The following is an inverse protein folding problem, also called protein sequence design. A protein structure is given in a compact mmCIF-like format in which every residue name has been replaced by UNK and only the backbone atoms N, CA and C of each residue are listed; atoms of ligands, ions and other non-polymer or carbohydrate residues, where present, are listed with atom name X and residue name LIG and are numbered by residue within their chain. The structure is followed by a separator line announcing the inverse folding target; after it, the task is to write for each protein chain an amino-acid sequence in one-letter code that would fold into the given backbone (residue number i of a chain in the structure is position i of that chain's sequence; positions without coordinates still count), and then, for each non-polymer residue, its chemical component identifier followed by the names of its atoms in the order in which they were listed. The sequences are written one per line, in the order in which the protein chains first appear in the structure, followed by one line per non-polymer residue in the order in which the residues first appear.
data_IF_612344473877
#
_entry.id   IF_612344473877
#
_cell.length_a   1.000
_cell.length_b   1.000
_cell.length_c   1.000
_cell.angle_alpha   90.00
_cell.angle_beta   90.00
_cell.angle_gamma   90.00
#
_symmetry.space_group_name_H-M   'P 1'
#
loop_
_entity.id
_entity.type
_entity.pdbx_description
1 polymer ?
#
# COMPACT_ATOMS: atom_id res chain seq x y z
N UNK A 1 38.70 -31.38 -72.40
CA UNK A 1 37.28 -32.15 -71.01
C UNK A 1 37.79 -32.37 -69.97
N UNK A 2 38.80 -33.90 -69.92
CA UNK A 2 39.50 -34.15 -68.71
C UNK A 2 39.68 -33.27 -67.21
N UNK A 3 40.29 -32.06 -67.70
CA UNK A 3 41.25 -31.03 -66.64
C UNK A 3 39.92 -30.41 -66.06
N UNK A 4 38.91 -30.00 -66.47
CA UNK A 4 37.71 -29.27 -65.64
C UNK A 4 36.84 -30.24 -65.30
N UNK A 5 36.79 -30.98 -65.49
CA UNK A 5 36.03 -32.12 -64.40
C UNK A 5 36.80 -32.64 -63.08
N UNK A 6 38.30 -32.88 -63.26
CA UNK A 6 38.71 -32.93 -62.08
C UNK A 6 38.86 -31.51 -61.25
N UNK A 7 38.90 -30.31 -61.64
CA UNK A 7 38.73 -29.24 -60.87
C UNK A 7 37.04 -29.66 -60.10
N UNK A 8 36.32 -29.75 -60.79
CA UNK A 8 34.73 -29.94 -60.40
C UNK A 8 34.91 -30.23 -58.85
N UNK A 9 35.45 -31.89 -59.37
CA UNK A 9 35.99 -33.24 -58.09
C UNK A 9 36.33 -32.36 -57.24
N UNK A 10 37.60 -32.02 -57.07
CA UNK A 10 38.79 -31.05 -56.37
C UNK A 10 37.63 -29.48 -55.32
N UNK A 11 37.06 -29.34 -56.22
CA UNK A 11 35.78 -28.08 -55.46
C UNK A 11 34.76 -28.58 -54.45
N UNK A 12 34.64 -29.70 -55.23
CA UNK A 12 33.37 -30.55 -54.65
C UNK A 12 33.66 -31.44 -53.09
N UNK A 13 35.15 -32.43 -53.44
CA UNK A 13 35.41 -32.79 -52.37
C UNK A 13 35.96 -31.76 -50.96
N UNK A 14 36.29 -30.76 -51.86
CA UNK A 14 36.77 -30.02 -50.90
C UNK A 14 35.29 -28.88 -49.80
N UNK A 15 34.01 -28.86 -50.88
CA UNK A 15 32.62 -28.40 -50.25
C UNK A 15 32.29 -29.59 -49.32
N UNK A 16 32.47 -30.70 -49.81
CA UNK A 16 32.14 -31.74 -48.84
C UNK A 16 32.82 -32.20 -47.63
N UNK A 17 34.24 -31.91 -47.15
CA UNK A 17 35.12 -31.68 -46.23
C UNK A 17 34.73 -30.56 -45.40
N UNK A 18 33.93 -29.21 -45.60
CA UNK A 18 33.80 -28.24 -45.17
C UNK A 18 32.36 -28.45 -44.29
N UNK A 19 31.72 -29.28 -44.75
CA UNK A 19 29.80 -29.43 -44.36
C UNK A 19 30.47 -30.06 -42.96
N UNK A 20 31.28 -30.87 -42.16
CA UNK A 20 30.79 -31.51 -40.74
C UNK A 20 31.47 -30.52 -40.02
N UNK A 21 32.57 -29.22 -40.43
CA UNK A 21 33.13 -28.10 -39.75
C UNK A 21 31.89 -27.34 -39.37
N UNK A 22 31.28 -26.85 -40.60
CA UNK A 22 29.76 -25.71 -40.81
C UNK A 22 29.33 -27.01 -39.43
N UNK A 23 28.56 -28.06 -39.50
CA UNK A 23 27.41 -28.83 -38.47
C UNK A 23 28.29 -29.40 -36.59
N UNK A 24 29.18 -28.80 -36.77
CA UNK A 24 30.22 -29.18 -35.67
C UNK A 24 29.42 -27.58 -34.61
N UNK A 25 30.03 -26.71 -35.62
CA UNK A 25 29.85 -25.02 -35.20
C UNK A 25 28.41 -24.27 -35.63
N UNK A 26 27.67 -24.71 -35.68
CA UNK A 26 26.21 -24.79 -35.57
C UNK A 26 25.41 -25.66 -34.34
N UNK A 27 26.30 -26.82 -34.03
CA UNK A 27 26.19 -27.45 -33.10
C UNK A 27 26.37 -26.76 -31.80
N UNK A 28 27.48 -26.18 -31.60
CA UNK A 28 28.03 -25.62 -30.88
C UNK A 28 27.44 -24.02 -30.50
N UNK A 29 26.84 -23.33 -31.74
CA UNK A 29 26.63 -22.30 -31.44
C UNK A 29 25.11 -22.60 -30.67
N UNK A 30 23.85 -23.60 -31.00
CA UNK A 30 22.91 -23.97 -30.90
C UNK A 30 22.98 -24.51 -29.48
N UNK A 31 23.95 -25.03 -28.28
CA UNK A 31 24.42 -25.57 -27.50
C UNK A 31 24.33 -24.50 -26.80
N UNK A 32 25.68 -23.46 -26.88
CA UNK A 32 25.85 -22.48 -26.07
C UNK A 32 24.81 -21.47 -25.69
N UNK A 33 23.79 -21.23 -27.08
CA UNK A 33 22.87 -20.40 -26.55
C UNK A 33 21.21 -21.60 -25.83
N UNK A 34 21.39 -22.55 -25.65
CA UNK A 34 20.63 -23.15 -24.63
C UNK A 34 21.39 -23.26 -23.22
N UNK A 35 22.57 -22.84 -23.09
CA UNK A 35 23.19 -23.27 -21.51
C UNK A 35 23.04 -21.29 -21.24
N UNK A 36 22.95 -20.17 -22.05
CA UNK A 36 22.90 -19.27 -21.88
C UNK A 36 21.33 -19.25 -21.18
N UNK A 37 20.49 -19.34 -22.52
CA UNK A 37 18.72 -19.66 -21.56
C UNK A 37 18.62 -20.19 -20.41
N UNK A 38 19.42 -21.29 -20.21
CA UNK A 38 19.54 -21.86 -18.82
C UNK A 38 20.37 -21.21 -17.76
N UNK A 39 21.04 -20.45 -18.11
CA UNK A 39 21.41 -20.03 -16.97
C UNK A 39 21.04 -18.35 -16.55
N UNK A 40 20.13 -17.56 -17.87
CA UNK A 40 19.23 -16.56 -17.48
C UNK A 40 18.22 -17.42 -16.74
N UNK A 41 17.53 -18.57 -16.85
CA UNK A 41 15.98 -18.98 -16.37
C UNK A 41 16.69 -19.50 -14.44
N UNK A 42 18.39 -19.78 -14.44
CA UNK A 42 18.80 -20.16 -13.04
C UNK A 42 18.73 -19.17 -12.34
N UNK A 43 19.65 -17.84 -12.93
CA UNK A 43 19.28 -16.64 -12.41
C UNK A 43 18.27 -15.80 -11.97
N UNK A 44 17.09 -15.82 -12.54
CA UNK A 44 15.86 -15.48 -12.72
C UNK A 44 15.31 -16.31 -11.26
N UNK A 45 15.13 -17.45 -11.17
CA UNK A 45 14.97 -18.31 -9.82
C UNK A 45 15.87 -18.30 -8.80
N UNK A 46 16.90 -17.86 -8.79
CA UNK A 46 17.80 -17.38 -8.03
C UNK A 46 17.38 -15.91 -7.33
N UNK A 47 16.96 -15.02 -8.08
CA UNK A 47 16.24 -13.81 -7.87
C UNK A 47 14.85 -13.86 -7.06
N UNK A 48 13.87 -14.93 -7.59
CA UNK A 48 12.71 -14.98 -7.20
C UNK A 48 13.00 -15.81 -5.48
N UNK A 49 13.61 -16.55 -5.46
CA UNK A 49 14.21 -17.17 -3.74
C UNK A 49 14.79 -16.35 -2.89
N UNK A 50 15.50 -15.34 -3.33
CA UNK A 50 15.87 -14.28 -2.52
C UNK A 50 15.04 -13.16 -2.47
N UNK A 51 14.31 -12.59 -3.21
CA UNK A 51 13.05 -11.83 -2.75
C UNK A 51 12.39 -12.80 -1.86
N UNK A 52 12.28 -13.41 -2.11
CA UNK A 52 10.74 -14.79 -1.11
C UNK A 52 11.54 -14.70 0.25
N UNK A 53 12.82 -15.01 0.53
CA UNK A 53 13.72 -14.92 1.64
C UNK A 53 13.65 -13.41 2.49
N UNK A 54 13.90 -12.25 1.85
CA UNK A 54 13.59 -11.21 2.06
C UNK A 54 12.09 -10.51 2.52
N UNK A 55 11.41 -10.93 1.76
CA UNK A 55 9.74 -10.72 2.22
C UNK A 55 9.60 -11.74 3.45
N UNK A 56 9.78 -12.74 3.53
CA UNK A 56 10.04 -14.02 4.55
C UNK A 56 10.61 -12.85 5.86
N UNK A 57 11.80 -12.93 5.87
CA UNK A 57 12.64 -12.06 7.41
C UNK A 57 11.77 -11.03 7.66
N UNK A 58 11.28 -9.95 6.61
CA UNK A 58 10.86 -8.75 6.81
C UNK A 58 9.57 -8.95 7.28
N UNK A 59 8.55 -9.40 6.62
CA UNK A 59 7.52 -10.93 7.59
C UNK A 59 7.59 -11.36 9.16
N UNK A 60 8.76 -11.57 9.13
CA UNK A 60 8.71 -12.26 10.69
C UNK A 60 9.44 -11.12 11.40
N UNK A 61 10.14 -10.08 11.13
CA UNK A 61 10.05 -8.79 11.80
C UNK A 61 9.36 -8.10 12.31
N UNK A 62 8.04 -7.81 11.39
CA UNK A 62 7.05 -7.01 11.33
C UNK A 62 5.93 -7.70 12.52
N UNK A 63 6.38 -9.17 12.16
CA UNK A 63 5.16 -9.80 13.30
C UNK A 63 5.81 -9.84 14.74
N UNK A 64 7.24 -9.38 15.08
CA UNK A 64 7.65 -9.69 16.02
C UNK A 64 7.80 -8.36 17.01
N UNK A 65 7.79 -7.06 16.00
CA UNK A 65 8.30 -6.21 16.32
C UNK A 65 6.60 -5.34 17.06
N UNK A 66 5.25 -5.77 15.74
CA UNK A 66 3.95 -5.13 16.12
C UNK A 66 3.34 -6.43 17.09
N UNK A 67 2.40 -5.73 18.02
CA UNK A 67 1.50 -6.26 18.51
C UNK A 67 0.26 -6.99 17.52
N UNK A 68 -0.91 -8.12 18.16
CA UNK A 68 -2.20 -8.24 16.86
C UNK A 68 -2.65 -6.83 17.15
N UNK A 69 -3.84 -6.62 16.46
CA UNK A 69 -5.02 -5.78 17.11
C UNK A 69 -5.55 -5.98 18.09
N UNK A 70 -5.48 -5.37 19.29
CA UNK A 70 -6.70 -5.42 20.55
C UNK A 70 -8.11 -4.40 19.89
N UNK A 71 -9.23 -4.74 19.61
CA UNK A 71 -10.11 -3.76 19.19
C UNK A 71 -10.51 -2.93 20.37
N UNK A 72 -10.47 -3.27 22.02
CA UNK A 72 -10.39 -2.07 23.32
C UNK A 72 -9.42 -1.30 22.95
N UNK A 73 -8.25 -1.99 22.88
CA UNK A 73 -7.29 -0.57 22.78
C UNK A 73 -7.17 0.18 21.94
N UNK A 74 -7.69 -0.01 20.17
CA UNK A 74 -7.86 0.58 19.08
C UNK A 74 -8.93 1.65 19.47
N UNK A 75 -10.49 1.21 19.90
CA UNK A 75 -11.64 1.72 20.13
C UNK A 75 -11.65 2.85 21.56
N UNK A 76 -10.66 2.88 22.34
CA UNK A 76 -10.04 3.76 23.32
C UNK A 76 -9.15 4.47 22.69
N UNK A 77 -7.99 4.04 22.20
CA UNK A 77 -7.33 5.28 21.57
C UNK A 77 -7.74 6.15 20.57
N UNK A 78 -8.93 5.68 20.02
CA UNK A 78 -9.38 6.39 18.97
C UNK A 78 -10.72 7.43 19.62
N UNK A 79 -11.38 6.99 20.78
CA UNK A 79 -11.95 8.07 21.53
C UNK A 79 -11.16 9.34 21.88
N UNK A 80 -10.07 8.73 22.47
CA UNK A 80 -8.87 10.21 23.13
C UNK A 80 -9.24 11.17 21.61
N UNK A 81 -8.97 10.80 20.62
CA UNK A 81 -9.23 12.15 19.40
C UNK A 81 -9.73 13.02 19.68
N UNK A 82 -10.33 13.74 20.07
CA UNK A 82 -10.60 15.49 20.34
C UNK A 82 -10.79 15.71 18.49
N UNK A 83 -11.81 15.40 17.60
CA UNK A 83 -12.18 16.04 16.32
C UNK A 83 -12.48 17.95 16.24
N UNK A 84 -11.49 17.99 15.28
CA UNK A 84 -11.62 19.99 15.25
C UNK A 84 -12.03 20.53 16.35
N UNK A 85 -11.15 20.61 17.03
CA UNK A 85 -10.63 20.95 18.26
C UNK A 85 -10.17 22.99 18.28
N UNK A 86 -9.79 23.29 16.91
CA UNK A 86 -9.80 24.29 16.24
C UNK A 86 -10.83 25.39 16.12
N UNK A 87 -11.99 24.26 15.57
CA UNK A 87 -13.29 24.65 15.29
C UNK A 87 -13.96 25.59 16.72
N UNK A 88 -14.02 24.10 17.26
CA UNK A 88 -14.19 24.70 18.63
C UNK A 88 -14.21 25.53 19.65
N UNK A 89 -12.62 25.83 19.31
CA UNK A 89 -11.97 26.89 20.09
C UNK A 89 -12.62 28.30 19.75
N UNK A 90 -12.94 28.61 18.37
CA UNK A 90 -13.06 29.17 17.72
C UNK A 90 -14.66 29.61 17.64
N UNK A 91 -15.25 28.71 18.04
CA UNK A 91 -17.02 28.73 17.88
C UNK A 91 -17.16 29.53 19.86
N UNK A 92 -16.39 29.01 20.32
CA UNK A 92 -15.98 29.05 21.97
C UNK A 92 -16.04 30.76 22.02
N UNK A 93 -14.56 31.23 20.59
CA UNK A 93 -14.34 32.88 21.03
C UNK A 93 -15.34 33.67 20.22
N UNK A 94 -16.34 33.28 19.53
CA UNK A 94 -17.02 34.07 18.90
C UNK A 94 -17.80 35.22 19.70
N UNK A 95 -17.80 36.28 19.37
CA UNK A 95 -18.37 37.32 20.16
C UNK A 95 -20.49 37.18 19.42
N UNK A 96 -20.93 36.82 20.87
CA UNK A 96 -22.38 35.74 20.61
C UNK A 96 -23.46 37.06 19.73
N UNK A 97 -23.26 38.46 20.03
CA UNK A 97 -23.89 39.07 19.23
C UNK A 97 -23.39 39.91 18.05
N UNK A 98 -22.33 39.16 17.47
CA UNK A 98 -22.30 38.93 15.76
C UNK A 98 -22.80 38.55 14.81
N UNK A 99 -22.93 39.21 14.17
CA UNK A 99 -24.00 38.51 12.51
C UNK A 99 -23.17 37.35 12.61
N UNK A 100 -22.57 37.06 12.64
CA UNK A 100 -21.56 35.82 12.03
C UNK A 100 -22.15 35.16 13.36
N UNK A 101 -22.13 35.00 14.41
CA UNK A 101 -22.62 33.82 15.61
C UNK A 101 -24.25 33.74 15.62
N UNK A 102 -25.03 34.52 14.77
CA UNK A 102 -26.33 34.70 14.88
C UNK A 102 -26.87 33.60 13.40
N UNK A 103 -26.03 33.34 12.73
CA UNK A 103 -25.70 32.87 11.33
C UNK A 103 -26.61 31.03 11.49
N UNK A 104 -27.07 30.99 10.72
CA UNK A 104 -27.97 29.42 10.81
C UNK A 104 -27.04 28.49 10.80
N UNK A 105 -25.94 28.93 9.90
CA UNK A 105 -24.71 27.85 10.03
C UNK A 105 -23.99 27.79 10.96
N UNK A 106 -23.46 28.60 11.54
CA UNK A 106 -22.86 28.57 12.80
C UNK A 106 -23.29 27.78 13.67
N UNK A 107 -24.96 28.40 14.13
CA UNK A 107 -26.19 27.73 14.70
C UNK A 107 -25.53 25.94 15.04
N UNK A 108 -26.36 25.61 13.57
CA UNK A 108 -26.13 24.27 13.00
C UNK A 108 -24.26 23.46 13.47
N UNK A 109 -23.58 24.19 13.51
CA UNK A 109 -21.99 23.94 14.01
C UNK A 109 -21.87 23.38 15.21
N UNK A 110 -22.85 24.46 16.05
CA UNK A 110 -22.46 24.44 17.56
C UNK A 110 -23.45 22.82 17.86
N UNK A 111 -24.73 23.11 17.00
CA UNK A 111 -25.79 21.86 17.42
C UNK A 111 -24.86 20.63 16.93
N UNK A 112 -24.10 20.58 16.21
CA UNK A 112 -23.46 19.35 15.45
C UNK A 112 -22.47 18.84 16.80
N UNK A 113 -21.84 20.05 17.50
CA UNK A 113 -20.83 19.52 18.53
C UNK A 113 -21.64 19.34 19.86
N UNK A 114 -22.59 19.94 19.80
CA UNK A 114 -23.34 19.36 21.39
C UNK A 114 -23.82 18.10 20.88
N UNK A 115 -24.82 17.85 19.78
CA UNK A 115 -25.35 16.10 19.31
C UNK A 115 -24.00 15.01 18.77
N UNK A 116 -23.30 15.47 18.11
CA UNK A 116 -22.71 14.52 17.83
C UNK A 116 -21.19 14.24 18.76
N UNK A 117 -21.04 13.01 19.67
CA UNK A 117 -20.09 12.63 19.93
C UNK A 117 -18.89 11.98 18.51
N UNK A 118 -18.14 13.51 18.29
CA UNK A 118 -17.12 13.73 17.21
C UNK A 118 -15.80 13.37 17.57
N UNK A 119 -15.86 11.75 17.39
CA UNK A 119 -15.10 10.74 18.16
C UNK A 119 -15.10 9.69 16.79
N UNK A 120 -13.83 9.25 16.60
CA UNK A 120 -13.32 8.36 15.74
C UNK A 120 -13.50 7.12 16.10
N UNK A 121 -14.69 6.46 15.78
CA UNK A 121 -15.54 4.92 15.86
C UNK A 121 -14.78 4.31 15.01
N UNK A 122 -14.17 3.28 15.20
CA UNK A 122 -14.09 2.10 14.17
C UNK A 122 -14.71 0.59 14.48
N UNK A 123 -16.09 0.41 13.07
CA UNK A 123 -16.03 -1.06 13.44
C UNK A 123 -15.11 -2.09 13.02
N UNK A 124 -15.30 -2.71 13.93
CA UNK A 124 -14.03 -4.20 14.04
C UNK A 124 -14.68 -5.69 13.42
N UNK A 125 -14.40 -6.02 12.49
CA UNK A 125 -15.51 -7.33 11.67
C UNK A 125 -14.51 -8.07 11.35
N UNK A 126 -14.25 -9.75 12.20
CA UNK A 126 -13.54 -10.87 11.64
C UNK A 126 -13.89 -11.11 10.31
N UNK A 127 -13.32 -10.86 9.36
CA UNK A 127 -13.64 -12.02 7.83
C UNK A 127 -12.82 -13.40 7.39
N UNK A 128 -11.62 -13.59 8.05
CA UNK A 128 -11.11 -14.61 8.19
C UNK A 128 -10.24 -15.00 10.09
N UNK A 129 -10.03 -16.41 9.70
CA UNK A 129 -9.39 -16.60 11.19
C UNK A 129 -8.46 -15.89 11.63
N UNK A 130 -7.43 -14.79 10.81
CA UNK A 130 -6.36 -14.30 11.15
C UNK A 130 -6.50 -12.95 10.54
N UNK A 131 -7.38 -12.68 10.26
CA UNK A 131 -8.17 -11.25 9.62
C UNK A 131 -9.43 -10.89 10.40
N UNK A 132 -9.02 -9.42 10.42
CA UNK A 132 -10.14 -8.42 10.95
C UNK A 132 -10.46 -7.05 9.60
N UNK A 133 -11.48 -6.52 9.59
CA UNK A 133 -11.57 -5.64 8.74
C UNK A 133 -12.02 -4.06 10.22
N UNK A 134 -11.17 -3.45 9.57
CA UNK A 134 -11.32 -1.99 10.38
C UNK A 134 -12.09 -1.21 9.07
N UNK A 135 -13.30 -0.43 10.12
CA UNK A 135 -14.05 0.28 9.18
C UNK A 135 -14.22 1.05 9.75
N UNK A 136 -14.39 2.62 9.17
CA UNK A 136 -14.99 3.82 10.57
C UNK A 136 -16.41 3.76 10.05
N UNK A 137 -17.04 3.54 10.79
CA UNK A 137 -18.28 3.45 11.20
C UNK A 137 -19.84 4.63 10.69
N UNK A 138 -19.22 5.88 10.67
CA UNK A 138 -19.33 7.12 9.54
C UNK A 138 -18.15 7.82 9.50
N UNK A 139 -18.49 8.35 7.92
CA UNK A 139 -17.90 9.56 7.84
C UNK A 139 -17.24 10.92 8.69
N UNK A 140 -16.33 10.58 9.39
CA UNK A 140 -15.70 11.76 10.06
C UNK A 140 -15.45 13.19 9.28
N UNK A 141 -15.11 14.14 10.32
CA UNK A 141 -14.92 15.53 9.75
C UNK A 141 -13.60 15.70 10.61
N UNK A 142 -12.68 15.86 9.76
CA UNK A 142 -10.86 15.77 10.67
C UNK A 142 -10.19 17.15 9.81
N UNK A 143 -9.60 18.24 10.95
CA UNK A 143 -8.61 18.74 10.76
C UNK A 143 -6.82 17.96 10.16
N UNK A 144 -6.34 19.04 9.53
CA UNK A 144 -4.80 18.26 9.37
C UNK A 144 -4.30 18.16 10.30
N UNK A 145 -4.38 18.35 11.70
CA UNK A 145 -4.11 17.57 12.83
C UNK A 145 -4.90 16.44 13.65
N UNK A 146 -5.80 16.37 13.12
CA UNK A 146 -6.92 15.59 13.29
C UNK A 146 -6.30 14.24 12.36
N UNK A 147 -6.41 14.46 11.06
CA UNK A 147 -5.54 13.24 10.32
C UNK A 147 -4.40 12.57 10.42
N UNK A 148 -3.10 13.59 11.11
CA UNK A 148 -2.06 13.01 11.63
C UNK A 148 -2.12 11.51 12.89
N UNK A 149 -3.28 11.78 13.76
CA UNK A 149 -3.29 11.44 15.06
C UNK A 149 -4.22 9.93 14.51
N UNK A 150 -5.21 9.85 13.33
CA UNK A 150 -5.93 8.97 12.87
C UNK A 150 -4.30 8.01 12.49
N UNK A 151 -3.97 8.48 11.23
CA UNK A 151 -2.95 7.92 11.20
C UNK A 151 -1.62 7.41 11.93
N UNK A 152 -1.62 7.81 13.10
CA UNK A 152 -0.83 7.77 13.96
C UNK A 152 -1.11 6.66 14.77
N UNK A 153 -2.63 6.54 14.98
CA UNK A 153 -3.21 5.25 15.38
C UNK A 153 -2.80 3.57 14.65
N UNK A 154 -2.55 3.71 13.40
CA UNK A 154 -2.75 2.74 12.74
C UNK A 154 -0.94 2.63 12.25
N UNK A 155 0.16 3.64 12.58
CA UNK A 155 1.16 3.83 11.73
C UNK A 155 2.24 3.05 12.85
N UNK A 156 3.03 2.49 11.54
CA UNK A 156 4.18 1.18 12.08
C UNK A 156 4.88 1.60 13.16
N UNK A 157 5.13 2.66 13.09
CA UNK A 157 5.74 3.69 14.28
C UNK A 157 5.35 3.74 15.61
N UNK A 158 4.31 3.40 15.77
CA UNK A 158 3.75 3.96 16.97
C UNK A 158 4.01 1.65 17.21
N UNK A 159 4.56 1.94 18.65
CA UNK A 159 4.67 0.40 18.72
C UNK A 159 3.59 -0.34 19.54
N UNK A 160 2.73 0.50 19.74
CA UNK A 160 1.34 -0.35 20.24
C UNK A 160 0.26 0.07 18.86
N UNK A 161 0.85 0.45 17.85
CA UNK A 161 0.14 0.46 16.63
C UNK A 161 -0.16 -1.16 16.09
N UNK A 162 -1.51 -1.66 15.58
CA UNK A 162 -1.80 -3.08 15.00
C UNK A 162 -0.91 -2.82 13.26
N UNK A 163 -0.18 -3.94 12.67
CA UNK A 163 -0.13 -3.65 11.46
C UNK A 163 -1.53 -3.79 10.71
N UNK A 164 -1.91 -2.86 10.29
CA UNK A 164 -3.10 -2.52 9.70
C UNK A 164 -2.43 -2.14 8.14
N UNK A 165 -3.41 -2.29 7.01
CA UNK A 165 -3.22 -1.77 6.19
C UNK A 165 -4.81 -1.39 5.17
N UNK A 166 -4.45 0.05 4.76
CA UNK A 166 -5.44 0.96 4.07
C UNK A 166 -6.07 0.21 3.19
N UNK A 167 -7.30 -0.33 2.85
CA UNK A 167 -8.33 -1.21 1.51
C UNK A 167 -8.82 0.35 0.74
N UNK A 168 -9.22 1.26 2.13
CA UNK A 168 -10.09 1.90 1.25
C UNK A 168 -9.75 3.55 1.92
N UNK A 169 -9.63 4.73 1.83
CA UNK A 169 -9.44 5.81 2.13
C UNK A 169 -9.87 6.86 0.96
N UNK A 170 -11.33 7.72 1.09
CA UNK A 170 -11.22 8.65 0.57
C UNK A 170 -11.55 10.24 1.59
N UNK A 171 -11.40 10.76 1.13
CA UNK A 171 -11.16 12.60 1.94
C UNK A 171 -11.55 13.17 0.57
N UNK A 172 -13.12 14.05 1.34
CA UNK A 172 -13.31 15.06 0.26
C UNK A 172 -13.00 16.41 1.15
N UNK A 173 -12.55 17.54 0.51
CA UNK A 173 -11.96 18.56 1.06
C UNK A 173 -13.45 19.44 0.99
N UNK A 174 -13.97 20.31 2.32
CA UNK A 174 -14.44 21.43 2.52
C UNK A 174 -13.69 22.39 3.15
N UNK A 175 -14.64 23.83 3.21
CA UNK A 175 -14.55 24.57 3.99
C UNK A 175 -16.05 25.16 4.59
N UNK A 176 -15.66 25.08 5.91
CA UNK A 176 -16.67 25.67 7.20
C UNK A 176 -17.29 26.75 7.48
N UNK A 177 -18.32 27.24 7.73
CA UNK A 177 -19.07 28.15 7.95
C UNK A 177 -18.03 29.53 8.48
N UNK A 178 -16.92 29.11 9.25
CA UNK A 178 -15.79 29.95 9.82
C UNK A 178 -14.26 30.18 8.98
N UNK A 179 -14.64 29.75 7.63
CA UNK A 179 -13.48 29.63 6.84
C UNK A 179 -12.36 28.37 7.61
N UNK A 180 -13.01 27.96 8.04
CA UNK A 180 -11.69 26.50 8.26
C UNK A 180 -11.80 25.54 7.24
N UNK A 181 -10.38 25.36 6.93
CA UNK A 181 -10.22 23.75 6.26
C UNK A 181 -10.43 22.92 7.07
N UNK A 182 -11.48 21.58 6.73
CA UNK A 182 -11.93 20.44 7.13
C UNK A 182 -11.82 19.40 5.95
N UNK A 183 -11.66 18.25 6.42
CA UNK A 183 -11.96 16.81 5.43
C UNK A 183 -12.74 16.28 6.03
N UNK A 184 -13.85 15.42 5.28
CA UNK A 184 -14.43 14.56 5.44
C UNK A 184 -13.69 13.30 5.06
N UNK A 185 -13.42 12.16 6.02
CA UNK A 185 -12.83 10.83 5.48
C UNK A 185 -13.40 10.02 6.10
N UNK A 186 -14.05 9.43 5.04
CA UNK A 186 -13.96 7.85 5.23
C UNK A 186 -12.62 6.63 4.84
N UNK A 187 -12.63 5.34 5.61
CA UNK A 187 -11.49 4.59 5.55
C UNK A 187 -11.72 3.02 6.14
N UNK A 188 -11.38 2.11 4.94
CA UNK A 188 -11.25 0.68 5.70
C UNK A 188 -10.01 0.38 5.78
N UNK A 189 -9.87 -0.74 6.84
CA UNK A 189 -8.19 -0.88 6.39
C UNK A 189 -8.61 -2.54 7.02
N UNK A 190 -7.44 -3.65 7.02
CA UNK A 190 -7.60 -4.38 7.19
C UNK A 190 -6.35 -4.87 8.01
N UNK A 191 -6.68 -5.40 9.03
CA UNK A 191 -5.42 -6.09 9.94
C UNK A 191 -5.33 -7.41 10.24
N UNK A 192 -4.18 -7.50 10.89
CA UNK A 192 -4.29 -9.25 11.59
C UNK A 192 -4.70 -9.47 12.17
N UNK A 193 -5.02 -10.75 12.95
CA UNK A 193 -6.22 -10.50 14.31
C UNK A 193 -5.35 -12.16 14.75
N UNK A 194 -5.13 -12.57 15.94
CA UNK A 194 -4.29 -13.72 16.21
C UNK A 194 -5.20 -14.06 17.92
#
# INVERSE_FOLDING_TARGET
MKKWLVICYAIAISCLGCLPVIGIVYHNVCTTKQWEDLNMHILALKIMQERTNDIRKTNTQLKQQHKNIQPHELLQASKRIELLNKEQTRLKSLNKNSLIAQSKEVWAREQMFLSSKNHVTWSVTQIADDLVSLRLDHPIEADCCDLEKIFYLLDPTNPNAPVAFFTHWEMVKSTTPLNNQVWSVNAEAISRWL
#
